data_IF_631945243464
#
_entry.id   IF_631945243464
#
_cell.length_a   1.000
_cell.length_b   1.000
_cell.length_c   1.000
_cell.angle_alpha   90.00
_cell.angle_beta   90.00
_cell.angle_gamma   90.00
#
_symmetry.space_group_name_H-M   'P 1'
#
loop_
_entity.id
_entity.type
_entity.pdbx_description
1 polymer ?
#
# COMPACT_ATOMS: atom_id res chain seq x y z
N UNK A 1 35.91 8.97 12.54
CA UNK A 1 34.69 7.86 12.22
C UNK A 1 33.63 8.42 11.84
N UNK A 2 33.17 7.79 10.95
CA UNK A 2 31.96 8.12 10.33
C UNK A 2 31.03 7.61 11.38
N UNK A 3 30.27 8.54 11.72
CA UNK A 3 29.06 8.50 13.18
C UNK A 3 28.32 8.22 12.34
N UNK A 4 27.96 8.17 11.05
CA UNK A 4 26.77 7.59 10.61
C UNK A 4 26.93 6.30 10.37
N UNK A 5 27.73 5.29 10.34
CA UNK A 5 27.51 3.82 10.69
C UNK A 5 27.28 3.25 12.07
N UNK A 6 27.50 3.90 13.04
CA UNK A 6 26.84 3.52 14.22
C UNK A 6 25.46 4.53 13.99
N UNK A 7 25.40 5.16 13.62
CA UNK A 7 23.91 5.81 13.63
C UNK A 7 22.69 4.57 13.11
N UNK A 8 23.23 4.35 11.82
CA UNK A 8 22.83 2.66 11.74
C UNK A 8 22.31 2.03 12.30
N UNK A 9 23.80 1.31 13.12
CA UNK A 9 23.96 0.21 14.07
C UNK A 9 22.36 0.48 14.60
N UNK A 10 22.26 1.46 15.61
CA UNK A 10 21.83 2.02 16.64
C UNK A 10 20.04 2.29 15.93
N UNK A 11 19.77 2.20 14.90
CA UNK A 11 18.46 2.31 14.35
C UNK A 11 18.23 0.80 13.91
N UNK A 12 18.76 -0.20 13.20
CA UNK A 12 18.59 -0.98 14.11
C UNK A 12 18.52 -1.83 14.93
N UNK A 13 19.35 -1.68 16.00
CA UNK A 13 18.85 -1.79 16.96
C UNK A 13 17.76 -2.08 18.48
N UNK A 14 17.53 -0.60 17.52
CA UNK A 14 15.69 0.02 18.16
C UNK A 14 14.65 -0.43 17.13
N UNK A 15 14.73 -1.26 16.08
CA UNK A 15 14.02 -1.87 15.45
C UNK A 15 13.00 -2.59 16.16
N UNK A 16 11.49 -2.61 15.64
CA UNK A 16 10.66 -3.65 16.27
C UNK A 16 10.79 -5.54 15.32
N UNK A 17 10.52 -6.12 15.85
CA UNK A 17 10.55 -7.54 15.35
C UNK A 17 9.47 -7.09 14.81
N UNK A 18 9.85 -7.57 12.90
CA UNK A 18 8.93 -7.74 12.11
C UNK A 18 8.76 -5.98 11.12
N UNK A 19 9.43 -4.86 11.68
CA UNK A 19 9.32 -3.84 11.00
C UNK A 19 10.48 -4.05 10.10
N UNK A 20 9.90 -3.12 9.08
CA UNK A 20 10.39 -3.24 7.33
C UNK A 20 11.48 -2.06 7.70
N UNK A 21 12.75 -2.67 6.98
CA UNK A 21 13.43 -1.34 6.90
C UNK A 21 13.09 -0.53 5.81
N UNK A 22 13.59 0.71 4.99
CA UNK A 22 13.60 1.75 3.98
C UNK A 22 13.50 0.71 2.64
N UNK A 23 14.74 -0.38 2.86
CA UNK A 23 15.03 -0.64 1.58
C UNK A 23 14.19 -2.22 1.35
N UNK A 24 13.54 -2.84 2.83
CA UNK A 24 12.77 -3.62 2.76
C UNK A 24 11.00 -2.81 1.98
N UNK A 25 10.94 -2.21 2.20
CA UNK A 25 9.94 -1.52 1.85
C UNK A 25 10.25 -1.06 0.11
N UNK A 26 10.93 -0.50 0.02
CA UNK A 26 11.19 -0.37 -1.76
C UNK A 26 11.08 -2.00 -1.90
N UNK A 27 11.72 -2.83 -1.69
CA UNK A 27 11.90 -4.15 -2.31
C UNK A 27 9.69 -4.55 -2.53
N UNK A 28 9.69 -4.21 -1.66
CA UNK A 28 8.31 -4.75 -1.25
C UNK A 28 7.28 -3.94 -2.56
N UNK A 29 7.61 -2.88 -2.69
CA UNK A 29 6.97 -2.10 -3.56
C UNK A 29 6.98 -2.47 -5.02
N UNK A 30 8.39 -3.00 -5.72
CA UNK A 30 8.75 -3.12 -6.71
C UNK A 30 8.40 -4.63 -6.58
N UNK A 31 7.90 -5.44 -5.65
CA UNK A 31 7.68 -6.80 -6.02
C UNK A 31 6.14 -6.86 -6.29
N UNK A 32 5.39 -6.11 -5.98
CA UNK A 32 3.62 -5.71 -6.16
C UNK A 32 3.80 -5.14 -7.56
N UNK A 33 4.38 -4.28 -8.11
CA UNK A 33 4.36 -3.56 -9.34
C UNK A 33 4.55 -4.52 -10.54
N UNK A 34 5.76 -5.61 -10.16
CA UNK A 34 6.31 -6.68 -11.01
C UNK A 34 5.23 -7.56 -11.10
N UNK A 35 4.17 -7.74 -9.98
CA UNK A 35 3.51 -8.83 -10.53
C UNK A 35 2.36 -8.09 -11.20
N UNK A 36 1.93 -7.01 -10.88
CA UNK A 36 0.51 -6.15 -12.05
C UNK A 36 1.63 -6.15 -12.89
N UNK A 37 2.89 -5.90 -13.37
CA UNK A 37 3.51 -5.74 -15.03
C UNK A 37 2.99 -7.32 -15.72
N UNK A 38 3.46 -8.08 -14.95
CA UNK A 38 3.06 -9.37 -15.24
C UNK A 38 2.01 -9.85 -15.68
N UNK A 39 0.98 -9.53 -14.53
CA UNK A 39 -0.02 -10.31 -14.74
C UNK A 39 -1.54 -9.10 -15.34
N UNK A 40 -1.22 -8.09 -15.42
CA UNK A 40 -1.90 -7.95 -15.26
C UNK A 40 -1.80 -6.48 -16.76
N UNK A 41 -0.56 -6.61 -17.30
CA UNK A 41 0.09 -5.93 -18.60
C UNK A 41 0.02 -4.25 -18.38
N UNK A 42 0.31 -4.14 -17.11
CA UNK A 42 0.50 -2.72 -16.14
C UNK A 42 1.90 -2.01 -17.17
N UNK A 43 1.29 -0.98 -17.61
CA UNK A 43 2.22 0.06 -18.29
C UNK A 43 2.70 0.53 -16.62
N UNK A 44 3.42 0.96 -15.62
CA UNK A 44 4.06 1.09 -14.60
C UNK A 44 4.58 2.93 -14.80
N UNK A 45 4.10 3.25 -13.71
CA UNK A 45 4.48 4.70 -14.03
C UNK A 45 4.63 5.57 -12.82
N UNK A 46 5.74 5.99 -12.02
CA UNK A 46 5.40 5.93 -10.73
C UNK A 46 5.53 7.48 -10.80
N UNK A 47 4.75 8.27 -9.54
CA UNK A 47 4.36 9.30 -9.11
C UNK A 47 5.58 10.38 -8.90
N UNK A 48 5.69 11.46 -9.77
CA UNK A 48 6.74 12.35 -9.25
C UNK A 48 6.62 12.60 -8.16
N UNK A 49 7.88 12.74 -7.48
CA UNK A 49 8.06 13.08 -5.52
C UNK A 49 7.48 14.45 -5.40
N UNK A 50 7.50 15.24 -6.44
CA UNK A 50 6.73 16.71 -5.76
C UNK A 50 5.17 16.69 -5.11
N UNK A 51 4.74 15.70 -6.38
CA UNK A 51 3.45 15.56 -6.03
C UNK A 51 2.81 14.59 -4.71
N UNK A 52 3.74 13.87 -4.40
CA UNK A 52 3.65 12.79 -2.91
C UNK A 52 4.58 13.55 -2.03
N UNK A 53 5.07 14.94 -2.15
CA UNK A 53 5.36 15.54 -1.30
C UNK A 53 4.36 16.93 -1.23
N UNK A 54 3.33 17.28 -2.06
CA UNK A 54 2.15 18.25 -1.74
C UNK A 54 1.47 17.13 -0.87
N UNK A 55 0.98 16.07 -1.27
CA UNK A 55 0.25 15.30 -0.18
C UNK A 55 0.56 14.91 1.40
N UNK A 56 2.15 15.49 1.16
CA UNK A 56 2.85 15.17 2.75
C UNK A 56 2.60 16.48 3.89
N UNK A 57 2.45 17.32 2.91
CA UNK A 57 2.24 18.91 3.51
C UNK A 57 1.28 18.66 4.08
N UNK A 58 0.36 17.85 3.81
CA UNK A 58 -1.38 18.03 3.75
C UNK A 58 -2.06 16.90 5.25
N UNK A 59 -0.97 15.88 5.63
CA UNK A 59 -1.01 14.80 6.05
C UNK A 59 -0.05 14.26 5.60
N UNK A 60 0.61 13.52 7.25
CA UNK A 60 1.43 12.03 6.89
C UNK A 60 1.71 11.07 6.40
N UNK A 61 2.28 10.88 5.35
CA UNK A 61 2.21 9.86 4.55
C UNK A 61 3.02 9.22 4.88
N UNK A 62 3.22 7.61 5.12
CA UNK A 62 3.91 6.77 5.77
C UNK A 62 4.89 6.09 4.33
N UNK A 63 6.49 5.95 4.57
CA UNK A 63 7.07 5.53 3.97
C UNK A 63 6.97 4.63 2.59
N UNK A 64 6.44 3.14 3.38
CA UNK A 64 5.78 2.18 2.50
C UNK A 64 5.18 2.86 1.37
N UNK A 65 3.96 3.71 1.57
CA UNK A 65 3.17 4.41 0.61
C UNK A 65 3.53 5.12 -0.24
N UNK A 66 4.54 5.92 0.18
CA UNK A 66 5.49 6.69 -0.69
C UNK A 66 6.49 5.82 -2.00
N UNK A 67 7.09 4.58 -1.01
CA UNK A 67 7.65 4.15 -1.94
C UNK A 67 7.07 3.08 -3.80
N UNK A 68 5.61 2.69 -2.94
CA UNK A 68 4.97 2.46 -3.75
C UNK A 68 4.09 3.41 -4.87
N UNK A 69 3.71 4.65 -4.34
CA UNK A 69 3.64 5.79 -5.42
C UNK A 69 5.14 6.08 -6.05
N UNK A 70 6.42 5.67 -5.99
CA UNK A 70 7.65 5.97 -6.93
C UNK A 70 7.58 4.95 -7.65
N UNK A 71 6.76 3.84 -7.73
CA UNK A 71 6.69 2.81 -8.59
C UNK A 71 5.67 2.83 -9.13
N UNK A 72 4.50 2.93 -8.96
CA UNK A 72 3.30 2.90 -9.90
C UNK A 72 2.41 4.18 -8.61
N UNK A 73 1.63 4.75 -9.93
CA UNK A 73 0.52 6.48 -9.23
C UNK A 73 -0.55 5.34 -8.96
N UNK A 74 -1.20 4.72 -9.66
CA UNK A 74 -2.30 4.02 -10.29
C UNK A 74 -2.16 2.65 -10.61
N UNK A 75 -3.14 1.98 -10.92
CA UNK A 75 -3.42 0.58 -11.38
C UNK A 75 -2.85 -0.99 -10.67
N UNK A 76 -2.56 -0.46 -9.56
CA UNK A 76 -2.43 -1.37 -8.20
C UNK A 76 -3.80 -1.67 -7.84
N UNK A 77 -3.92 -3.07 -7.65
CA UNK A 77 -5.38 -3.53 -6.71
C UNK A 77 -5.17 -4.17 -5.63
N UNK A 78 -5.51 -3.79 -4.38
CA UNK A 78 -5.79 -4.04 -3.39
C UNK A 78 -6.95 -4.92 -2.99
N UNK A 79 -6.87 -6.38 -3.80
CA UNK A 79 -7.95 -7.12 -3.96
C UNK A 79 -8.79 -6.18 -4.88
N UNK A 80 -10.41 -6.17 -4.17
CA UNK A 80 -10.78 -4.91 -5.50
C UNK A 80 -10.94 -3.42 -5.21
N UNK A 81 -9.86 -2.99 -3.95
CA UNK A 81 -9.89 -1.66 -4.29
C UNK A 81 -8.47 -1.25 -5.21
N UNK A 82 -8.59 -0.33 -5.44
CA UNK A 82 -7.48 0.09 -6.70
C UNK A 82 -7.02 1.89 -5.90
N UNK A 83 -5.49 1.43 -6.03
CA UNK A 83 -5.07 2.47 -5.70
C UNK A 83 -5.16 3.82 -6.28
N UNK A 84 -5.24 4.76 -5.46
CA UNK A 84 -5.68 6.38 -5.79
C UNK A 84 -4.32 7.25 -6.11
N UNK A 85 -4.47 7.61 -6.66
CA UNK A 85 -3.14 8.92 -7.48
C UNK A 85 -3.13 9.78 -6.19
N UNK A 86 -1.75 10.30 -6.02
CA UNK A 86 -1.87 11.02 -4.18
C UNK A 86 -2.28 12.36 -5.01
N UNK A 87 -2.12 12.85 -6.38
CA UNK A 87 -3.17 14.13 -6.93
C UNK A 87 -4.35 14.04 -6.57
N UNK A 88 -5.46 12.89 -6.79
CA UNK A 88 -6.80 13.22 -6.48
C UNK A 88 -7.12 12.72 -5.35
N UNK A 89 -5.83 12.05 -4.33
CA UNK A 89 -6.32 12.33 -2.87
C UNK A 89 -6.09 13.36 -2.18
N UNK A 90 -5.20 14.12 -2.61
CA UNK A 90 -5.35 16.02 -2.00
C UNK A 90 -6.84 16.48 -2.23
N UNK A 91 -7.38 16.15 -3.26
CA UNK A 91 -9.05 16.64 -3.57
C UNK A 91 -9.62 16.01 -2.57
N UNK A 92 -9.92 15.21 -2.08
CA UNK A 92 -10.78 14.35 -1.42
C UNK A 92 -10.64 14.92 0.29
N UNK A 93 -9.35 15.13 0.65
CA UNK A 93 -8.88 15.43 2.45
C UNK A 93 -9.98 16.16 2.94
N UNK A 94 -10.38 17.04 2.65
CA UNK A 94 -11.35 18.09 3.21
C UNK A 94 -12.56 17.08 3.47
N UNK A 95 -13.01 15.81 2.91
CA UNK A 95 -14.33 15.14 3.56
C UNK A 95 -13.65 13.79 4.72
N UNK A 96 -12.02 13.90 4.34
CA UNK A 96 -12.12 12.59 5.21
C UNK A 96 -11.75 13.35 6.65
N UNK A 97 -11.46 12.43 7.68
CA UNK A 97 -11.30 12.81 8.93
C UNK A 97 -9.74 13.00 8.90
N UNK A 98 -8.94 13.91 9.80
CA UNK A 98 -7.65 13.66 9.89
C UNK A 98 -7.66 12.39 11.42
N UNK A 99 -6.40 12.26 11.15
CA UNK A 99 -4.88 12.12 10.34
C UNK A 99 -4.94 10.71 9.13
N UNK A 100 -6.25 10.38 8.79
CA UNK A 100 -6.32 9.37 7.77
C UNK A 100 -6.09 10.12 5.89
N UNK A 101 -5.17 9.22 5.58
CA UNK A 101 -5.05 9.24 4.15
C UNK A 101 -5.42 8.22 3.07
N UNK A 102 -6.19 8.38 2.70
CA UNK A 102 -7.00 7.26 1.78
C UNK A 102 -5.98 7.10 0.62
N UNK A 103 -5.95 5.86 -0.04
CA UNK A 103 -4.60 5.16 -0.12
C UNK A 103 -5.17 4.51 -1.90
N UNK A 104 -6.49 3.71 -1.63
CA UNK A 104 -7.00 2.69 -2.00
C UNK A 104 -8.96 2.86 -2.15
N UNK A 105 -9.52 2.97 -3.44
CA UNK A 105 -10.98 2.82 -3.41
C UNK A 105 -11.45 1.37 -4.36
N UNK A 106 -12.40 0.98 -3.47
CA UNK A 106 -13.71 0.07 -4.53
C UNK A 106 -14.66 0.69 -5.29
N UNK A 107 -15.41 -0.30 -6.43
CA UNK A 107 -16.54 0.01 -6.28
C UNK A 107 -17.38 1.10 -5.93
N UNK A 108 -17.42 0.58 -4.79
CA UNK A 108 -18.90 1.30 -4.26
C UNK A 108 -17.89 2.58 -3.16
N UNK A 109 -17.34 3.07 -3.85
CA UNK A 109 -16.54 4.06 -2.64
C UNK A 109 -15.94 4.21 -1.61
N UNK A 110 -15.92 2.77 -1.46
CA UNK A 110 -15.48 2.45 0.05
C UNK A 110 -13.77 2.97 -0.10
N UNK A 111 -13.45 3.12 1.01
CA UNK A 111 -12.09 3.73 0.74
C UNK A 111 -10.50 2.79 2.24
N UNK A 112 -9.67 2.36 1.49
CA UNK A 112 -8.78 1.80 2.26
C UNK A 112 -8.01 3.12 3.03
N UNK A 113 -7.92 3.84 3.94
CA UNK A 113 -6.93 4.33 4.47
C UNK A 113 -5.55 3.75 5.34
N UNK A 114 -5.12 4.91 5.99
CA UNK A 114 -4.11 5.12 6.74
C UNK A 114 -3.79 5.88 7.74
N UNK A 115 -3.87 5.38 8.98
CA UNK A 115 -3.54 6.85 10.08
C UNK A 115 -3.17 6.18 11.49
N UNK A 116 -2.29 6.74 11.31
CA UNK A 116 -1.14 6.46 12.63
C UNK A 116 -0.38 4.72 11.99
N UNK A 117 0.10 5.16 10.93
CA UNK A 117 0.54 4.02 10.68
C UNK A 117 -0.07 2.51 10.37
N UNK A 118 -1.63 2.47 11.09
CA UNK A 118 -2.38 1.15 10.92
C UNK A 118 -3.15 1.61 9.92
N UNK A 119 -3.61 0.08 9.14
CA UNK A 119 -4.64 0.44 7.94
C UNK A 119 -5.88 0.15 8.33
N UNK A 120 -7.24 0.63 7.48
CA UNK A 120 -8.28 0.56 8.01
C UNK A 120 -9.54 1.04 6.55
N UNK A 121 -10.38 0.37 7.55
CA UNK A 121 -11.32 0.52 6.28
C UNK A 121 -12.26 1.76 6.51
N UNK A 122 -12.81 2.49 5.37
CA UNK A 122 -13.33 3.86 5.67
C UNK A 122 -14.55 3.99 4.76
N UNK A 123 -15.69 4.69 4.93
CA UNK A 123 -16.60 5.12 4.28
C UNK A 123 -16.84 6.36 4.80
N UNK A 124 -17.33 6.78 3.28
CA UNK A 124 -17.82 8.64 3.82
C UNK A 124 -19.30 8.35 3.98
N UNK A 125 -18.72 9.83 4.92
CA UNK A 125 -19.93 9.62 5.99
C UNK A 125 -20.20 9.13 7.03
N UNK A 126 -19.65 8.08 7.06
CA UNK A 126 -19.67 6.87 7.97
C UNK A 126 -18.09 7.28 8.90
N UNK A 127 -16.92 7.01 8.33
CA UNK A 127 -15.59 7.48 9.22
C UNK A 127 -15.13 6.03 9.10
N UNK A 128 -14.23 5.92 9.76
CA UNK A 128 -13.33 5.03 9.87
C UNK A 128 -13.81 3.20 10.55
N UNK A 129 -13.84 2.14 9.66
CA UNK A 129 -14.45 1.09 9.76
C UNK A 129 -13.23 0.10 10.57
N UNK A 130 -13.13 -0.77 10.29
CA UNK A 130 -12.04 -2.27 10.92
C UNK A 130 -10.55 -1.96 10.73
N UNK A 131 -9.98 -2.39 11.41
CA UNK A 131 -8.76 -1.82 11.32
C UNK A 131 -8.21 -3.58 10.83
N UNK A 132 -7.39 -3.44 9.46
CA UNK A 132 -6.85 -4.42 8.74
C UNK A 132 -5.55 -4.65 9.16
N UNK A 133 -4.84 -3.68 9.78
CA UNK A 133 -3.38 -4.15 9.72
C UNK A 133 -3.02 -2.91 10.78
N UNK A 134 -1.75 -3.65 11.63
CA UNK A 134 -1.35 -2.55 12.50
C UNK A 134 -0.33 -1.99 12.10
N UNK A 135 0.25 -1.99 10.66
CA UNK A 135 0.80 -0.88 10.24
C UNK A 135 0.49 -1.16 8.57
N UNK A 136 0.92 0.19 7.64
CA UNK A 136 1.20 -0.46 6.21
C UNK A 136 2.13 -0.88 5.56
N UNK A 137 3.06 -0.74 5.98
CA UNK A 137 3.93 -1.78 5.82
C UNK A 137 3.83 -2.90 5.82
N UNK A 138 3.17 -3.75 7.20
CA UNK A 138 2.75 -4.92 7.46
C UNK A 138 1.92 -5.23 6.16
N UNK A 139 0.76 -4.72 5.75
CA UNK A 139 -0.19 -4.42 5.24
C UNK A 139 0.40 -4.86 4.01
N UNK A 140 1.30 -4.08 3.56
CA UNK A 140 2.12 -4.50 1.73
C UNK A 140 2.76 -5.67 2.02
N UNK A 141 3.29 -6.18 2.95
CA UNK A 141 4.19 -7.14 2.52
C UNK A 141 3.10 -8.03 2.90
N UNK A 142 2.37 -8.53 3.84
CA UNK A 142 1.34 -9.55 3.77
C UNK A 142 0.61 -9.50 2.11
N UNK A 143 0.65 -8.34 1.70
CA UNK A 143 -0.33 -8.51 0.28
C UNK A 143 0.67 -9.31 -0.84
N UNK A 144 1.81 -8.77 -0.68
CA UNK A 144 2.92 -8.85 -1.80
C UNK A 144 3.36 -10.48 -1.44
N UNK A 145 3.05 -10.85 -0.36
CA UNK A 145 3.53 -12.60 -0.19
C UNK A 145 2.21 -13.23 -1.06
N UNK A 146 1.12 -12.92 -0.61
CA UNK A 146 -0.02 -13.28 -1.36
C UNK A 146 0.01 -13.64 -2.34
N UNK A 147 0.11 -12.34 -2.91
CA UNK A 147 0.17 -11.99 -4.94
C UNK A 147 1.26 -13.45 -5.34
N UNK A 148 2.81 -13.37 -4.35
CA UNK A 148 4.15 -14.04 -4.72
C UNK A 148 3.78 -15.44 -4.64
N UNK A 149 2.42 -15.74 -3.74
CA UNK A 149 2.72 -17.31 -3.46
C UNK A 149 1.56 -17.91 -4.73
N UNK A 150 1.05 -16.49 -5.50
CA UNK A 150 -0.72 -17.35 -6.18
C UNK A 150 -1.52 -17.60 -5.89
N UNK A 151 -2.03 -16.45 -4.82
CA UNK A 151 -3.12 -16.48 -4.49
C UNK A 151 -4.36 -15.85 -5.14
N UNK A 152 -3.97 -15.07 -5.49
CA UNK A 152 -4.66 -14.08 -6.54
C UNK A 152 -4.03 -13.90 -7.89
N UNK A 153 -5.56 -14.02 -8.70
CA UNK A 153 -5.42 -13.66 -10.34
C UNK A 153 -6.19 -12.21 -10.42
N UNK A 154 -5.51 -11.53 -11.05
CA UNK A 154 -6.00 -10.14 -12.14
C UNK A 154 -7.43 -10.75 -12.63
N UNK A 155 -8.27 -9.83 -12.95
CA UNK A 155 -9.76 -10.09 -13.34
C UNK A 155 -9.74 -8.48 -13.58
N UNK A 156 -9.82 -7.73 -15.23
CA UNK A 156 -9.90 -6.64 -15.64
C UNK A 156 -11.35 -6.25 -15.06
N UNK A 157 -11.35 -4.81 -14.60
CA UNK A 157 -12.52 -3.92 -14.07
C UNK A 157 -13.10 -4.74 -12.33
N UNK A 158 -12.14 -6.15 -12.18
CA UNK A 158 -12.25 -6.25 -10.49
C UNK A 158 -11.38 -6.60 -9.42
N UNK A 159 -9.78 -6.04 -10.36
CA UNK A 159 -9.21 -6.11 -9.34
C UNK A 159 -8.52 -7.69 -9.23
N UNK A 160 -7.94 -8.20 -8.18
CA UNK A 160 -7.47 -9.16 -7.82
C UNK A 160 -8.44 -9.73 -7.47
N UNK A 161 -8.72 -11.03 -7.77
CA UNK A 161 -9.53 -12.21 -6.78
C UNK A 161 -8.99 -13.39 -6.61
N UNK A 162 -9.35 -14.12 -5.04
CA UNK A 162 -8.50 -14.90 -4.73
C UNK A 162 -9.33 -16.60 -6.02
N UNK A 163 -7.99 -16.89 -6.21
CA UNK A 163 -7.71 -17.88 -6.85
C UNK A 163 -8.37 -19.15 -6.79
N UNK A 164 -9.46 -19.76 -7.01
CA UNK A 164 -10.01 -21.11 -6.88
C UNK A 164 -9.26 -22.14 -6.44
N UNK A 165 -7.82 -22.31 -7.11
CA UNK A 165 -6.86 -23.09 -7.40
C UNK A 165 -6.08 -23.40 -5.89
N UNK A 166 -6.24 -22.28 -5.10
CA UNK A 166 -5.60 -22.21 -3.56
C UNK A 166 -6.71 -23.08 -2.74
N UNK A 167 -7.86 -22.88 -3.18
CA UNK A 167 -9.02 -23.72 -2.09
C UNK A 167 -8.75 -24.79 -2.35
N UNK A 168 -8.77 -25.43 -3.28
CA UNK A 168 -8.59 -27.38 -3.77
C UNK A 168 -7.48 -27.60 -3.00
N UNK A 169 -6.65 -27.12 -2.79
CA UNK A 169 -5.21 -27.79 -2.39
C UNK A 169 -4.83 -28.08 -0.61
N UNK A 170 -6.54 -27.21 -0.30
CA UNK A 170 -6.11 -27.45 1.43
C UNK A 170 -6.97 -28.55 1.76
N UNK A 171 -7.87 -29.09 0.83
CA UNK A 171 -8.90 -29.82 0.79
C UNK A 171 -8.71 -31.63 0.26
N UNK A 172 -7.12 -31.77 -0.11
CA UNK A 172 -6.71 -32.54 -0.85
C UNK A 172 -5.33 -33.11 0.55
#
# INVERSE_FOLDING_TARGET
MPPSGKIEVAEEGNRRKGEMTPSEMRQCATDIVAWFTQHADLDAKGCDQSVIDELSKKRDVPLALEELWREAATDVWFEGYQLLHPQSIGKMLSDIDAPYVPFARDIDDALLVVGDDAVYEYEMGDGRGDRLSSSIADYLEAYRNKLLEGRFEYMDGDGCVETMASAPSRGK
#
